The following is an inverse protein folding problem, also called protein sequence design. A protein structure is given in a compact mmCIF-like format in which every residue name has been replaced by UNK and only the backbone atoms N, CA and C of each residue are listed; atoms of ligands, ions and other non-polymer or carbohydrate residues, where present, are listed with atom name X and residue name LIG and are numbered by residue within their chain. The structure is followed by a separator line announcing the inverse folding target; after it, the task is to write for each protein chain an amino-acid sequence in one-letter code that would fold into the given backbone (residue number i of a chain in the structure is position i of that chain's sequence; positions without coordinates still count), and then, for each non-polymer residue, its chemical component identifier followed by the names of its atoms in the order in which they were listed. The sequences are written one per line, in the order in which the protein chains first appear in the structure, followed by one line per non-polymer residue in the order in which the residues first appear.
data_IF_901721149082
#
_entry.id   IF_901721149082
#
_cell.length_a   1.000
_cell.length_b   1.000
_cell.length_c   1.000
_cell.angle_alpha   90.00
_cell.angle_beta   90.00
_cell.angle_gamma   90.00
#
_symmetry.space_group_name_H-M   'P 1'
#
loop_
_entity.id
_entity.type
_entity.pdbx_description
1 polymer ?
#
# COMPACT_ATOMS: atom_id res chain seq x y z
N UNK A 1 15.93 25.75 30.37
CA UNK A 1 16.25 24.92 29.43
C UNK A 1 15.40 25.28 28.36
N UNK A 2 15.49 25.73 27.12
CA UNK A 2 14.47 25.66 26.25
C UNK A 2 14.63 24.39 25.44
N UNK A 3 13.20 23.84 26.04
CA UNK A 3 12.99 22.34 25.35
C UNK A 3 12.04 23.02 23.71
N UNK A 4 13.65 22.55 22.87
CA UNK A 4 13.46 22.79 21.59
C UNK A 4 12.56 21.35 20.86
N UNK A 5 11.07 21.58 20.75
CA UNK A 5 10.05 20.56 20.19
C UNK A 5 10.48 20.34 18.69
N UNK A 6 10.61 18.66 18.06
CA UNK A 6 10.76 19.17 17.05
C UNK A 6 9.48 18.97 16.13
N UNK A 7 9.73 20.56 14.43
CA UNK A 7 8.66 20.63 14.23
C UNK A 7 8.69 20.02 13.19
N UNK A 8 7.35 19.11 13.33
CA UNK A 8 6.95 18.64 11.96
C UNK A 8 5.67 18.62 11.40
N UNK A 9 4.70 18.44 10.15
CA UNK A 9 3.65 17.89 9.87
C UNK A 9 3.24 16.63 9.18
N UNK A 10 2.30 16.26 9.79
CA UNK A 10 2.10 14.90 8.93
C UNK A 10 0.61 14.95 8.65
N UNK A 11 0.40 14.46 7.31
CA UNK A 11 -0.76 14.36 6.61
C UNK A 11 -1.45 13.19 6.27
N UNK A 12 -2.36 12.79 6.22
CA UNK A 12 -2.62 10.88 6.28
C UNK A 12 -4.37 11.33 5.92
N UNK A 13 -4.44 10.32 4.62
CA UNK A 13 -6.06 10.49 4.10
C UNK A 13 -6.51 8.98 3.99
N UNK A 14 -7.66 8.57 3.97
CA UNK A 14 -8.05 6.92 4.14
C UNK A 14 -8.92 6.92 2.47
N UNK A 15 -8.37 7.62 1.36
CA UNK A 15 -9.19 7.71 -0.02
C UNK A 15 -10.14 8.68 -0.01
N UNK A 16 -10.54 8.60 -1.30
CA UNK A 16 -11.77 9.91 -1.64
C UNK A 16 -12.92 9.01 -2.36
N UNK A 17 -14.23 9.86 -1.64
CA UNK A 17 -15.21 8.79 -2.31
C UNK A 17 -16.63 8.93 -1.54
N UNK A 18 -17.74 8.49 -1.49
CA UNK A 18 -18.43 7.89 -0.95
C UNK A 18 -18.45 7.46 0.81
N UNK A 19 -18.19 7.79 1.53
CA UNK A 19 -17.82 7.94 3.36
C UNK A 19 -19.31 7.55 3.51
N UNK A 20 -19.87 6.33 3.76
CA UNK A 20 -20.93 5.90 4.86
C UNK A 20 -20.40 6.93 6.32
N UNK A 21 -21.87 7.46 6.84
CA UNK A 21 -21.26 7.94 7.97
C UNK A 21 -21.29 7.24 9.59
N UNK A 22 -21.78 5.76 9.01
CA UNK A 22 -21.61 4.53 9.77
C UNK A 22 -19.63 4.55 10.22
N UNK A 23 -19.13 4.51 9.12
CA UNK A 23 -17.54 4.39 9.54
C UNK A 23 -16.85 5.68 9.57
N UNK A 24 -17.64 6.31 9.76
CA UNK A 24 -16.39 7.91 9.97
C UNK A 24 -15.76 8.27 11.21
N UNK A 25 -15.64 7.51 12.36
CA UNK A 25 -15.29 7.33 13.24
C UNK A 25 -14.47 6.15 13.25
N UNK A 26 -14.47 5.26 12.54
CA UNK A 26 -13.29 4.47 12.23
C UNK A 26 -12.17 4.65 11.19
N UNK A 27 -12.77 5.71 10.17
CA UNK A 27 -11.67 6.30 9.79
C UNK A 27 -10.65 7.25 10.27
N UNK A 28 -11.65 8.31 10.94
CA UNK A 28 -10.64 9.26 12.09
C UNK A 28 -9.64 8.45 12.85
N UNK A 29 -10.27 7.16 13.68
CA UNK A 29 -9.65 6.62 14.69
C UNK A 29 -8.40 6.25 13.82
N UNK A 30 -8.46 5.64 12.52
CA UNK A 30 -7.16 4.91 11.26
C UNK A 30 -6.50 6.09 11.49
N UNK A 31 -6.99 7.53 11.12
CA UNK A 31 -5.96 8.00 10.71
C UNK A 31 -5.08 9.02 11.85
N UNK A 32 -5.87 9.19 13.04
CA UNK A 32 -4.97 9.45 13.93
C UNK A 32 -4.35 8.42 14.64
N UNK A 33 -4.59 7.38 14.41
CA UNK A 33 -3.55 6.32 14.74
C UNK A 33 -2.27 6.29 14.05
N UNK A 34 -2.19 6.11 12.79
CA UNK A 34 -1.25 6.80 11.40
C UNK A 34 -0.51 7.84 11.53
N UNK A 35 -0.96 8.91 11.93
CA UNK A 35 -0.73 9.99 12.66
C UNK A 35 0.38 10.12 13.56
N UNK A 36 0.37 9.73 14.82
CA UNK A 36 0.41 8.84 15.88
C UNK A 36 1.71 7.68 15.64
N UNK A 37 1.37 7.12 14.84
CA UNK A 37 2.88 6.54 14.50
C UNK A 37 3.85 6.88 13.81
N UNK A 38 3.43 7.61 13.04
CA UNK A 38 4.27 8.71 12.13
C UNK A 38 5.03 9.76 13.03
N UNK A 39 4.51 10.47 13.89
CA UNK A 39 4.60 11.16 15.12
C UNK A 39 6.18 10.81 15.63
N UNK A 40 5.91 9.27 16.03
CA UNK A 40 6.87 8.62 17.57
C UNK A 40 8.10 8.16 16.44
N UNK A 41 8.00 7.98 14.94
CA UNK A 41 9.24 7.75 14.42
C UNK A 41 10.12 9.11 14.72
N UNK A 42 9.27 9.92 13.86
CA UNK A 42 9.87 11.88 13.97
C UNK A 42 10.34 12.31 15.07
N UNK A 43 9.55 12.11 16.23
CA UNK A 43 10.51 12.56 17.87
C UNK A 43 11.35 11.63 17.90
N UNK A 44 11.27 9.99 18.00
CA UNK A 44 13.01 9.43 18.08
C UNK A 44 13.86 9.89 17.47
N UNK A 45 13.53 9.79 15.89
CA UNK A 45 14.84 10.72 15.25
C UNK A 45 15.08 11.98 15.50
N UNK A 46 14.93 12.65 16.20
CA UNK A 46 14.93 13.86 16.60
C UNK A 46 15.85 13.77 17.90
N UNK A 47 15.17 13.62 18.88
CA UNK A 47 15.80 12.70 19.94
C UNK A 47 17.51 12.10 19.82
N UNK A 48 17.41 10.68 18.70
CA UNK A 48 18.77 10.59 18.67
C UNK A 48 19.59 11.29 17.92
N UNK A 49 19.45 12.22 17.39
CA UNK A 49 20.30 13.43 16.74
C UNK A 49 21.10 14.32 17.54
N UNK A 50 19.93 14.81 18.36
CA UNK A 50 20.03 15.69 19.50
C UNK A 50 21.47 14.85 20.59
N UNK A 51 20.95 13.84 20.96
CA UNK A 51 22.04 13.25 21.61
C UNK A 51 23.18 12.62 21.31
N UNK A 52 23.44 12.16 20.00
CA UNK A 52 24.42 12.13 18.94
C UNK A 52 25.19 13.14 18.57
N UNK A 53 24.76 14.44 18.85
CA UNK A 53 25.90 15.59 19.02
C UNK A 53 26.16 15.98 19.99
N UNK A 54 26.06 15.75 21.12
CA UNK A 54 26.68 15.61 22.52
C UNK A 54 27.70 14.60 22.60
N UNK A 55 27.91 13.56 21.73
CA UNK A 55 29.07 12.80 21.65
C UNK A 55 30.22 12.86 20.78
N UNK A 56 31.01 13.33 21.10
CA UNK A 56 32.55 13.53 20.51
C UNK A 56 32.80 12.33 19.55
N UNK A 57 32.77 13.04 18.36
CA UNK A 57 32.74 11.41 17.37
C UNK A 57 33.82 11.33 17.21
N UNK A 58 34.50 9.86 17.13
CA UNK A 58 35.60 9.35 17.35
C UNK A 58 35.95 9.15 15.86
N UNK A 59 36.84 9.70 15.35
CA UNK A 59 36.96 9.95 13.97
C UNK A 59 37.37 8.59 13.21
N UNK A 60 37.69 7.82 14.04
CA UNK A 60 38.52 5.88 13.64
C UNK A 60 37.47 5.23 13.19
N UNK A 61 36.22 5.68 13.66
CA UNK A 61 35.11 4.38 13.60
C UNK A 61 34.24 4.37 12.10
N UNK A 62 35.05 3.95 10.57
CA UNK A 62 34.74 4.63 9.69
C UNK A 62 34.26 2.75 9.68
N UNK A 63 32.98 2.29 10.02
CA UNK A 63 32.35 1.38 9.26
C UNK A 63 32.15 1.47 8.31
N UNK A 64 32.63 0.90 7.17
CA UNK A 64 32.71 0.38 5.99
C UNK A 64 31.34 -0.35 5.54
N UNK A 65 30.69 -0.40 6.34
CA UNK A 65 29.28 -0.63 6.26
C UNK A 65 28.28 0.57 5.79
N UNK A 66 28.53 0.54 4.34
CA UNK A 66 27.62 1.84 3.65
C UNK A 66 26.41 2.48 4.33
N UNK A 67 26.42 3.52 4.76
CA UNK A 67 25.30 4.41 5.96
C UNK A 67 24.05 4.81 4.92
N UNK A 68 23.74 3.77 3.98
CA UNK A 68 22.32 4.34 3.60
C UNK A 68 21.41 4.73 4.75
N UNK A 69 21.64 6.03 5.21
CA UNK A 69 20.92 6.84 6.36
C UNK A 69 19.53 7.03 5.42
N UNK A 70 18.31 6.37 5.81
CA UNK A 70 16.78 6.39 5.64
C UNK A 70 16.98 7.50 6.34
N UNK A 71 16.04 8.43 5.58
CA UNK A 71 15.02 9.99 5.63
C UNK A 71 14.12 9.36 7.18
N UNK A 72 14.17 10.14 8.11
CA UNK A 72 13.48 9.93 9.38
C UNK A 72 11.56 9.96 8.60
N UNK A 73 11.62 11.13 7.84
CA UNK A 73 10.75 11.28 7.22
C UNK A 73 9.70 10.12 5.97
N UNK A 74 10.90 9.74 5.11
CA UNK A 74 9.89 8.36 4.52
C UNK A 74 9.53 7.05 5.73
N UNK A 75 10.60 6.84 6.51
CA UNK A 75 9.90 5.83 7.61
C UNK A 75 8.85 6.55 8.52
N UNK A 76 8.59 7.41 8.51
CA UNK A 76 7.46 7.90 9.04
C UNK A 76 6.30 7.80 8.61
N UNK A 77 6.37 8.35 7.19
CA UNK A 77 5.31 7.82 6.13
C UNK A 77 5.21 6.37 6.28
N UNK A 78 6.34 5.59 6.17
CA UNK A 78 6.18 3.83 5.98
C UNK A 78 5.34 3.97 7.27
N UNK A 79 5.68 3.73 8.53
CA UNK A 79 5.15 3.54 9.82
C UNK A 79 3.24 4.06 9.78
N UNK A 80 3.03 5.31 9.32
CA UNK A 80 1.75 5.60 9.08
C UNK A 80 0.54 4.92 8.04
N UNK A 81 1.41 4.46 6.83
CA UNK A 81 1.02 3.74 5.94
C UNK A 81 0.35 2.34 6.00
N UNK A 82 1.30 1.61 6.96
CA UNK A 82 1.16 0.35 7.33
C UNK A 82 -0.09 0.47 8.43
N UNK A 83 -0.03 1.68 9.48
CA UNK A 83 -1.42 1.34 9.80
C UNK A 83 -2.83 1.54 9.46
N UNK A 84 -2.70 2.57 7.72
CA UNK A 84 -3.75 2.73 7.04
C UNK A 84 -4.10 0.99 6.43
N UNK A 85 -2.77 0.03 5.74
CA UNK A 85 -2.47 -1.18 5.07
C UNK A 85 -2.94 -2.40 6.13
N UNK A 86 -3.05 -2.09 7.21
CA UNK A 86 -3.74 -3.05 8.54
C UNK A 86 -5.24 -2.48 8.96
N UNK A 87 -5.72 -1.76 8.61
CA UNK A 87 -6.45 -1.11 8.52
C UNK A 87 -8.44 -2.00 7.68
N UNK A 88 -8.66 -2.78 7.82
CA UNK A 88 -10.19 -3.37 6.81
C UNK A 88 -11.00 -2.31 6.06
N UNK A 89 -10.90 -1.30 6.74
CA UNK A 89 -12.20 -0.25 6.39
C UNK A 89 -11.33 0.56 5.24
N UNK A 90 -10.13 0.40 5.03
CA UNK A 90 -9.72 0.96 3.95
C UNK A 90 -9.51 0.07 2.68
N UNK A 91 -9.44 0.61 1.60
CA UNK A 91 -8.76 -0.45 0.62
C UNK A 91 -7.24 -0.27 0.06
N UNK A 92 -6.29 -0.88 1.12
CA UNK A 92 -4.57 -1.16 1.21
C UNK A 92 -4.71 -2.46 2.06
N UNK A 93 -3.66 -2.73 1.84
CA UNK A 93 -3.37 -4.15 2.29
C UNK A 93 -4.44 -4.96 2.18
N UNK A 94 -4.41 -5.14 3.95
CA UNK A 94 -5.45 -6.59 4.28
C UNK A 94 -6.63 -5.97 4.15
N UNK A 95 -8.05 -6.60 3.70
CA UNK A 95 -9.44 -6.23 2.99
C UNK A 95 -9.56 -5.34 1.90
N UNK A 96 -8.20 -4.88 1.28
CA UNK A 96 -8.48 -4.52 -0.10
C UNK A 96 -9.39 -5.02 -1.34
N UNK A 97 -9.97 -4.42 -1.92
CA UNK A 97 -10.86 -4.84 -2.88
C UNK A 97 -10.35 -6.06 -4.02
N UNK A 98 -11.28 -7.04 -4.14
CA UNK A 98 -10.58 -8.35 -4.97
C UNK A 98 -10.75 -8.02 -6.06
N UNK A 99 -10.35 -8.76 -7.25
CA UNK A 99 -9.63 -8.67 -9.05
C UNK A 99 -11.04 -9.26 -9.26
N UNK A 100 -10.93 -9.47 -10.27
CA UNK A 100 -12.38 -10.75 -11.03
C UNK A 100 -11.58 -11.91 -11.02
N UNK A 101 -10.97 -12.27 -9.87
CA UNK A 101 -10.31 -13.94 -9.93
C UNK A 101 -10.53 -14.03 -8.40
N UNK A 102 -10.93 -13.03 -7.35
CA UNK A 102 -11.36 -13.19 -6.32
C UNK A 102 -10.19 -13.55 -5.53
N UNK A 103 -8.92 -12.08 -5.96
CA UNK A 103 -7.69 -12.25 -5.31
C UNK A 103 -7.30 -11.30 -4.77
N UNK A 104 -6.59 -10.47 -4.07
CA UNK A 104 -6.17 -9.09 -3.57
C UNK A 104 -4.36 -8.88 -4.23
N UNK A 105 -4.61 -8.05 -5.01
CA UNK A 105 -3.18 -7.44 -5.71
C UNK A 105 -3.07 -5.72 -5.03
N UNK A 106 -2.17 -5.52 -4.70
CA UNK A 106 -1.87 -4.17 -4.45
C UNK A 106 -0.67 -3.76 -4.84
N UNK A 107 -1.08 -2.26 -4.60
CA UNK A 107 -0.18 -1.14 -5.56
C UNK A 107 0.34 -0.56 -4.55
N UNK A 108 1.72 -0.07 -4.12
CA UNK A 108 2.21 1.37 -3.47
C UNK A 108 3.53 1.63 -3.95
N UNK A 109 4.21 2.74 -3.45
CA UNK A 109 5.00 3.59 -3.89
C UNK A 109 5.31 4.41 -2.42
N UNK A 110 6.81 4.97 -2.70
CA UNK A 110 7.29 5.34 -1.70
C UNK A 110 8.40 6.22 -2.61
N UNK A 111 8.37 7.74 -2.17
CA UNK A 111 9.34 8.86 -2.88
C UNK A 111 9.91 9.37 -1.17
N UNK A 112 11.46 9.64 -1.44
CA UNK A 112 11.95 10.27 -0.63
C UNK A 112 12.77 11.70 -1.14
N UNK A 113 12.89 12.62 -0.09
CA UNK A 113 13.26 13.93 -0.73
C UNK A 113 14.61 14.40 -1.32
N UNK A 114 15.33 13.07 -1.07
CA UNK A 114 16.49 13.04 -2.35
C UNK A 114 16.22 12.28 -3.55
N UNK A 115 15.38 12.16 -3.72
CA UNK A 115 15.30 11.30 -5.17
C UNK A 115 14.60 10.41 -5.16
N UNK A 116 14.90 9.05 -4.19
CA UNK A 116 14.91 8.29 -4.01
C UNK A 116 14.03 7.44 -4.28
N UNK A 117 13.82 6.58 -4.91
CA UNK A 117 11.67 6.21 -5.28
C UNK A 117 11.81 4.48 -5.30
N UNK A 118 10.61 3.75 -4.87
CA UNK A 118 10.79 2.62 -5.02
C UNK A 118 8.68 2.17 -5.16
N UNK A 119 8.37 1.50 -5.74
CA UNK A 119 7.62 0.82 -5.94
C UNK A 119 6.72 -0.12 -5.88
N UNK A 120 5.94 -1.10 -5.69
CA UNK A 120 5.26 -1.93 -5.84
C UNK A 120 3.97 -1.99 -6.96
N UNK A 121 3.46 -3.05 -7.90
CA UNK A 121 2.48 -3.11 -8.79
C UNK A 121 2.21 -4.72 -8.82
N UNK A 122 0.43 -4.54 -8.58
CA UNK A 122 0.26 -6.21 -8.60
C UNK A 122 0.13 -7.02 -7.75
N UNK A 123 0.46 -6.44 -6.20
CA UNK A 123 1.60 -7.23 -5.72
C UNK A 123 0.28 -8.01 -4.84
N UNK A 124 0.46 -9.52 -4.56
CA UNK A 124 0.11 -10.52 -4.15
C UNK A 124 -0.01 -10.54 -2.74
N UNK A 125 -0.21 -10.84 -1.68
CA UNK A 125 0.43 -11.45 -0.39
C UNK A 125 1.31 -10.82 0.53
N UNK A 126 1.74 -9.71 -0.12
CA UNK A 126 2.17 -8.25 0.77
C UNK A 126 1.67 -8.20 1.88
N UNK A 127 2.01 -8.20 3.29
CA UNK A 127 1.15 -7.86 4.00
C UNK A 127 0.86 -6.31 4.58
N UNK A 128 1.95 -5.70 3.95
CA UNK A 128 2.47 -4.41 4.06
C UNK A 128 2.82 -3.73 2.39
N UNK A 129 2.18 -3.44 1.33
CA UNK A 129 3.07 -3.13 0.01
C UNK A 129 3.88 -2.10 0.33
N UNK A 130 3.43 -1.17 1.23
CA UNK A 130 4.42 0.41 0.96
C UNK A 130 5.85 -0.07 1.77
N UNK A 131 5.88 -1.42 2.55
CA UNK A 131 7.36 -1.71 3.37
C UNK A 131 8.14 -2.24 1.98
N UNK A 132 7.50 -2.92 0.83
CA UNK A 132 8.27 -3.43 0.07
C UNK A 132 8.89 -2.25 -0.74
N UNK A 133 8.23 -1.46 -0.99
CA UNK A 133 8.41 0.36 -1.55
C UNK A 133 9.10 0.77 -1.00
N UNK A 134 8.99 0.98 0.19
CA UNK A 134 10.51 1.69 0.91
C UNK A 134 11.87 0.69 1.33
N UNK A 135 11.49 -0.08 0.89
CA UNK A 135 13.07 -1.08 0.94
C UNK A 135 13.61 -0.99 -0.62
N UNK A 136 12.82 -0.82 -1.41
CA UNK A 136 12.92 -0.82 -2.72
C UNK A 136 13.69 0.67 -3.09
N UNK A 137 12.57 1.46 -2.40
CA UNK A 137 13.33 3.34 -2.48
C UNK A 137 15.31 3.33 -1.61
N UNK A 138 15.57 2.34 -0.53
CA UNK A 138 16.38 2.22 0.25
C UNK A 138 17.54 1.61 -0.60
N UNK A 139 17.37 0.55 -1.63
CA UNK A 139 18.07 -0.46 -2.43
C UNK A 139 18.65 0.29 -3.52
N UNK A 140 17.57 1.32 -4.10
CA UNK A 140 17.99 2.39 -5.41
C UNK A 140 18.86 3.01 -5.18
N UNK A 141 19.28 3.24 -4.21
CA UNK A 141 20.42 4.24 -3.49
C UNK A 141 22.18 3.50 -4.10
N UNK A 142 21.93 2.40 -4.32
CA UNK A 142 22.93 1.59 -4.23
C UNK A 142 23.32 0.76 -5.36
N UNK A 143 24.04 0.87 -6.40
CA UNK A 143 24.11 0.42 -7.47
C UNK A 143 24.31 -1.79 -7.49
N UNK A 144 23.87 -2.22 -8.49
CA UNK A 144 24.08 -3.36 -7.98
C UNK A 144 25.78 -3.50 -8.82
N UNK A 145 26.27 -4.97 -8.83
CA UNK A 145 27.64 -5.34 -9.68
C UNK A 145 27.75 -4.75 -11.20
N UNK A 146 28.78 -4.37 -11.42
CA UNK A 146 29.12 -3.57 -12.96
C UNK A 146 28.34 -2.65 -13.22
N UNK A 147 28.02 -1.75 -12.31
CA UNK A 147 27.40 -0.77 -12.44
C UNK A 147 25.85 -0.13 -12.89
N UNK A 148 25.27 -1.70 -12.90
CA UNK A 148 23.45 -1.82 -13.19
C UNK A 148 22.86 -1.04 -12.22
N UNK A 149 21.82 -0.61 -12.55
CA UNK A 149 20.69 0.60 -11.78
C UNK A 149 20.17 -0.68 -11.23
N UNK A 150 19.15 -0.86 -10.05
CA UNK A 150 18.05 -1.30 -9.62
C UNK A 150 17.31 -0.94 -9.98
N UNK A 151 15.95 -2.31 -9.80
CA UNK A 151 14.63 -1.49 -10.53
C UNK A 151 13.87 -0.89 -9.55
N UNK A 152 13.61 0.03 -9.84
CA UNK A 152 12.48 1.04 -9.24
C UNK A 152 11.29 0.45 -8.93
N UNK A 153 10.73 -0.07 -9.79
CA UNK A 153 9.13 -0.92 -9.70
C UNK A 153 9.13 -2.53 -9.88
N UNK A 154 8.48 -3.20 -9.33
CA UNK A 154 8.77 -4.55 -9.23
C UNK A 154 7.19 -4.72 -9.50
N UNK A 155 6.87 -5.93 -10.33
CA UNK A 155 5.11 -6.19 -10.38
C UNK A 155 5.01 -7.54 -10.12
N UNK A 156 3.88 -8.18 -9.62
CA UNK A 156 2.96 -9.19 -9.31
C UNK A 156 3.51 -10.00 -8.78
N UNK A 157 4.15 -11.38 -9.23
CA UNK A 157 4.65 -12.42 -8.15
C UNK A 157 6.23 -11.85 -7.60
N UNK A 158 6.50 -11.42 -8.89
CA UNK A 158 8.23 -10.56 -8.31
C UNK A 158 8.38 -9.61 -7.15
N UNK A 159 7.54 -8.93 -7.12
CA UNK A 159 7.00 -8.12 -5.60
C UNK A 159 6.85 -9.00 -4.80
N UNK A 160 6.08 -10.05 -4.66
CA UNK A 160 5.94 -10.96 -3.45
C UNK A 160 7.54 -11.65 -3.20
N UNK A 161 8.07 -12.00 -4.55
CA UNK A 161 9.25 -13.05 -4.16
C UNK A 161 10.32 -11.87 -3.99
N UNK A 162 10.67 -10.42 -3.99
CA UNK A 162 11.50 -9.75 -3.57
C UNK A 162 11.04 -9.61 -1.78
N UNK A 163 10.07 -9.24 -1.85
CA UNK A 163 9.45 -9.26 0.29
C UNK A 163 9.52 -10.10 0.81
N UNK A 164 9.59 -11.22 0.15
CA UNK A 164 10.10 -12.67 1.05
C UNK A 164 12.01 -12.88 1.03
N UNK A 165 12.67 -12.52 0.28
CA UNK A 165 14.20 -12.03 0.24
C UNK A 165 14.53 -11.05 1.24
N UNK A 166 13.80 -10.07 1.13
CA UNK A 166 13.87 -9.51 2.28
C UNK A 166 13.48 -9.12 3.85
N UNK A 167 12.89 -10.61 4.03
CA UNK A 167 12.35 -10.96 5.34
C UNK A 167 11.14 -9.76 5.55
N UNK A 168 10.15 -9.24 4.69
CA UNK A 168 8.80 -8.59 5.03
C UNK A 168 7.65 -9.58 5.38
N UNK A 169 6.82 -8.98 5.84
CA UNK A 169 6.06 -10.06 5.98
C UNK A 169 4.91 -9.87 5.01
N UNK A 170 5.08 -11.62 4.64
CA UNK A 170 3.85 -11.53 3.67
C UNK A 170 3.87 -13.42 3.77
N UNK A 171 3.06 -14.00 2.89
CA UNK A 171 2.68 -14.79 2.63
C UNK A 171 3.67 -16.08 2.26
N UNK A 172 3.64 -17.02 3.41
CA UNK A 172 4.77 -18.32 2.87
C UNK A 172 5.02 -18.81 1.78
N UNK A 173 3.61 -19.08 0.85
CA UNK A 173 4.50 -19.97 -0.36
C UNK A 173 3.08 -19.41 -1.12
N UNK A 174 3.59 -20.20 -2.35
CA UNK A 174 2.33 -19.35 -3.57
C UNK A 174 0.68 -20.00 -3.02
N UNK A 175 0.93 -20.59 -2.84
CA UNK A 175 -0.29 -21.50 -2.56
C UNK A 175 -1.56 -20.41 -1.36
N UNK A 176 -0.48 -19.55 -0.36
CA UNK A 176 -1.31 -19.20 0.44
C UNK A 176 -1.47 -17.56 -0.11
N UNK A 177 -1.02 -17.29 -1.28
CA UNK A 177 -1.12 -15.70 -1.75
C UNK A 177 -2.61 -15.65 -2.35
N UNK A 178 -3.60 -16.24 -2.76
CA UNK A 178 -4.74 -15.89 -3.31
C UNK A 178 -6.18 -15.63 -1.97
N UNK A 179 -5.55 -16.20 -0.64
CA UNK A 179 -6.02 -15.36 0.22
C UNK A 179 -5.63 -15.14 1.82
N UNK A 180 -4.18 -14.39 1.40
CA UNK A 180 -3.77 -13.87 2.43
C UNK A 180 -3.84 -12.31 3.01
N UNK A 181 -4.22 -11.83 2.08
CA UNK A 181 -5.23 -10.46 2.26
C UNK A 181 -6.87 -10.04 2.42
N UNK A 182 -7.35 -11.39 2.16
CA UNK A 182 -8.88 -11.30 1.95
C UNK A 182 -9.36 -11.52 3.54
N UNK A 183 -10.25 -10.63 3.39
CA UNK A 183 -11.50 -10.25 4.57
C UNK A 183 -12.77 -10.83 4.01
N UNK A 184 -13.02 -11.00 5.07
CA UNK A 184 -14.73 -11.99 5.25
C UNK A 184 -15.42 -10.94 4.64
N UNK A 185 -15.13 -9.91 4.79
CA UNK A 185 -15.97 -8.33 4.60
C UNK A 185 -16.22 -7.87 2.95
N UNK A 186 -14.23 -8.12 2.51
CA UNK A 186 -14.36 -7.49 1.28
C UNK A 186 -14.88 -9.03 -0.14
N UNK A 187 -14.62 -10.16 0.64
CA UNK A 187 -14.89 -11.03 0.05
C UNK A 187 -16.68 -11.15 -0.02
N UNK A 188 -16.95 -11.06 0.82
CA UNK A 188 -18.71 -10.76 0.52
C UNK A 188 -19.23 -9.51 -0.05
N UNK A 189 -18.35 -8.37 -0.25
CA UNK A 189 -18.66 -7.11 -1.13
C UNK A 189 -18.29 -7.55 -2.27
N UNK A 190 -17.50 -8.66 -2.42
CA UNK A 190 -16.77 -9.18 -3.85
C UNK A 190 -17.78 -10.27 -3.98
N UNK A 191 -18.94 -11.22 -3.90
CA UNK A 191 -19.45 -12.05 -3.93
C UNK A 191 -20.82 -11.30 -4.77
N UNK A 192 -20.99 -10.20 -3.45
CA UNK A 192 -22.11 -9.49 -4.30
C UNK A 192 -22.13 -9.05 -5.96
N UNK A 193 -21.24 -8.36 -5.77
CA UNK A 193 -21.35 -7.52 -7.13
C UNK A 193 -20.36 -8.62 -8.10
N UNK A 194 -19.91 -9.87 -8.23
CA UNK A 194 -20.21 -10.82 -9.14
C UNK A 194 -21.43 -11.06 -9.77
N UNK A 195 -21.88 -11.65 -8.23
CA UNK A 195 -23.36 -11.58 -8.78
C UNK A 195 -23.95 -10.94 -9.77
N UNK A 196 -23.58 -9.29 -8.97
CA UNK A 196 -24.41 -8.56 -10.09
C UNK A 196 -23.86 -8.60 -11.58
N UNK A 197 -22.26 -8.74 -11.77
CA UNK A 197 -22.08 -9.00 -12.98
C UNK A 197 -22.49 -10.06 -13.95
N UNK A 198 -22.77 -11.15 -13.30
CA UNK A 198 -23.40 -12.35 -14.17
C UNK A 198 -24.84 -12.26 -14.53
N UNK A 199 -25.22 -11.42 -13.83
CA UNK A 199 -27.19 -10.91 -14.28
C UNK A 199 -26.95 -10.15 -15.53
N UNK A 200 -26.14 -9.55 -15.31
CA UNK A 200 -25.83 -8.21 -16.92
C UNK A 200 -25.94 -8.75 -17.95
N UNK A 201 -24.34 -10.13 -17.64
CA UNK A 201 -24.10 -10.87 -18.98
C UNK A 201 -24.90 -12.16 -19.49
N UNK A 202 -26.07 -12.30 -18.61
CA UNK A 202 -26.89 -13.39 -18.64
C UNK A 202 -27.72 -12.16 -19.75
N UNK A 203 -27.93 -11.29 -19.11
CA UNK A 203 -28.95 -10.11 -19.83
C UNK A 203 -28.69 -9.64 -21.32
N UNK A 204 -27.40 -9.50 -21.65
CA UNK A 204 -26.62 -9.11 -22.74
C UNK A 204 -26.56 -10.55 -23.77
N UNK A 205 -26.50 -11.57 -23.38
CA UNK A 205 -26.55 -13.04 -24.03
C UNK A 205 -27.81 -13.15 -24.79
N UNK A 206 -28.76 -12.57 -24.09
CA UNK A 206 -30.17 -12.78 -24.55
C UNK A 206 -30.94 -11.52 -25.45
N UNK A 207 -30.40 -11.37 -26.40
CA UNK A 207 -31.41 -10.17 -26.86
C UNK A 207 -32.30 -10.33 -27.64
N UNK A 208 -33.44 -9.80 -26.60
CA UNK A 208 -35.02 -9.59 -26.93
C UNK A 208 -35.20 -9.68 -28.57
N UNK A 209 -35.29 -10.67 -29.26
CA UNK A 209 -35.86 -9.78 -30.61
C UNK A 209 -37.32 -9.26 -30.29
N UNK A 210 -36.98 -7.82 -31.47
CA UNK A 210 -38.55 -6.87 -31.28
C UNK A 210 -39.36 -7.50 -31.64
N UNK A 211 -40.49 -7.74 -31.07
CA UNK A 211 -41.72 -8.57 -31.30
C UNK A 211 -42.20 -8.00 -32.53
N UNK A 212 -42.83 -9.01 -33.50
CA UNK A 212 -42.86 -8.52 -34.69
C UNK A 212 -44.19 -7.26 -35.00
N UNK A 213 -43.88 -5.69 -35.10
CA UNK A 213 -45.44 -4.93 -35.42
C UNK A 213 -46.33 -5.54 -35.94
N UNK A 214 -47.59 -5.56 -35.25
CA UNK A 214 -48.78 -5.71 -35.47
C UNK A 214 -49.42 -4.73 -36.91
N UNK A 215 -49.07 -5.95 -38.01
CA UNK A 215 -49.14 -5.14 -39.66
C UNK A 215 -50.56 -4.49 -39.60
N UNK A 216 -49.92 -2.49 -40.32
CA UNK A 216 -51.02 -1.80 -40.51
C UNK A 216 -51.78 -2.12 -41.62
N UNK A 217 -53.25 -2.30 -41.39
CA UNK A 217 -54.38 -2.54 -42.34
C UNK A 217 -54.14 -1.11 -43.16
N UNK A 218 -53.60 -2.00 -44.27
CA UNK A 218 -53.39 -0.72 -45.92
C UNK A 218 -55.20 -1.15 -46.07
N UNK A 219 -55.97 -0.13 -46.35
CA UNK A 219 -57.41 -0.20 -46.84
C UNK A 219 -57.25 0.97 -47.90
N UNK A 220 -57.47 0.06 -49.08
CA UNK A 220 -57.66 0.72 -50.45
C UNK A 220 -58.83 1.65 -50.71
#
# INVERSE_FOLDING_TARGET
KCFMEPNFLIAVHVGAGFHSQRKEDEYRRVMSRACHAAAQVLQRRFTLRLNSKSAQMDPSLKDSSRNVRNSAAAEAVMAATKILEDATCTNAGLGSNLSLDGTVECDASLMDGDGAFGAVAAAPGLRHPIAAAFRLAQDSRTPLSCGRIRPLILAGLGAWQYGRRNHLQCADNVCSLPSYNVTKEAHAAWTRYSRMLAAVDEDATDPKEPSPEEGGKVKE
#
